data_IF_719689629691
#
_entry.id   IF_719689629691
#
_cell.length_a   1.000
_cell.length_b   1.000
_cell.length_c   1.000
_cell.angle_alpha   90.00
_cell.angle_beta   90.00
_cell.angle_gamma   90.00
#
_symmetry.space_group_name_H-M   'P 1'
#
loop_
_entity.id
_entity.type
_entity.pdbx_description
1 polymer ?
#
# COMPACT_ATOMS: atom_id res chain seq x y z
N UNK A 1 -8.57 -7.76 -21.06
CA UNK A 1 -8.83 -8.41 -22.46
C UNK A 1 -7.99 -6.94 -23.73
N UNK A 2 -8.29 -5.72 -23.53
CA UNK A 2 -8.36 -4.91 -24.49
C UNK A 2 -6.95 -3.73 -24.40
N UNK A 3 -6.61 -4.02 -22.75
CA UNK A 3 -5.31 -3.08 -22.83
C UNK A 3 -3.88 -4.15 -22.88
N UNK A 4 -3.03 -3.63 -23.69
CA UNK A 4 -2.12 -4.17 -23.49
C UNK A 4 -0.92 -3.33 -22.84
N UNK A 5 -0.54 -4.30 -21.67
CA UNK A 5 0.12 -4.03 -20.44
C UNK A 5 1.83 -3.59 -21.57
N UNK A 6 2.29 -4.09 -22.34
CA UNK A 6 3.85 -3.87 -23.14
C UNK A 6 3.13 -2.58 -22.88
N UNK A 7 2.54 -2.10 -23.56
CA UNK A 7 1.99 -0.51 -24.61
C UNK A 7 2.03 0.84 -23.11
N UNK A 8 1.37 -0.27 -21.60
CA UNK A 8 1.66 0.58 -20.67
C UNK A 8 2.94 1.02 -19.74
N UNK A 9 3.45 -0.30 -20.02
CA UNK A 9 5.24 -0.04 -19.48
C UNK A 9 6.33 0.22 -19.94
N UNK A 10 6.27 -0.35 -21.70
CA UNK A 10 7.43 0.72 -21.95
C UNK A 10 6.99 1.64 -23.12
N UNK A 11 5.55 2.14 -23.59
CA UNK A 11 5.51 3.23 -24.24
C UNK A 11 5.16 4.17 -23.60
N UNK A 12 4.24 4.24 -22.62
CA UNK A 12 2.94 5.12 -22.02
C UNK A 12 3.44 5.22 -20.83
N UNK A 13 4.51 4.51 -19.61
CA UNK A 13 4.82 4.47 -18.86
C UNK A 13 6.09 5.43 -18.49
N UNK A 14 6.46 5.91 -19.10
CA UNK A 14 7.56 7.07 -18.38
C UNK A 14 7.17 8.28 -18.23
N UNK A 15 6.05 8.37 -19.22
CA UNK A 15 4.37 9.42 -19.29
C UNK A 15 4.22 9.59 -18.19
N UNK A 16 3.91 8.29 -17.73
CA UNK A 16 3.22 7.63 -16.63
C UNK A 16 3.72 8.14 -15.20
N UNK A 17 4.61 7.81 -15.12
CA UNK A 17 6.17 8.12 -13.82
C UNK A 17 6.17 9.31 -14.11
N UNK A 18 6.30 10.54 -15.02
CA UNK A 18 6.56 11.67 -15.08
C UNK A 18 5.52 12.26 -14.44
N UNK A 19 3.79 11.98 -14.61
CA UNK A 19 2.90 12.64 -14.67
C UNK A 19 2.44 12.35 -13.26
N UNK A 20 3.25 11.34 -12.77
CA UNK A 20 2.81 10.56 -11.19
C UNK A 20 3.75 11.80 -10.25
N UNK A 21 5.06 11.77 -11.19
CA UNK A 21 6.07 12.39 -10.07
C UNK A 21 5.86 13.86 -9.84
N UNK A 22 5.64 14.15 -11.13
CA UNK A 22 5.02 15.73 -11.36
C UNK A 22 3.49 15.74 -10.21
N UNK A 23 2.56 15.34 -10.29
CA UNK A 23 1.63 14.90 -9.25
C UNK A 23 2.23 14.72 -7.59
N UNK A 24 3.15 14.19 -7.32
CA UNK A 24 3.19 13.55 -6.14
C UNK A 24 3.96 15.21 -5.98
N UNK A 25 5.13 15.85 -6.87
CA UNK A 25 6.02 17.12 -6.43
C UNK A 25 4.33 18.82 -6.39
N UNK A 26 3.55 18.53 -7.02
CA UNK A 26 2.23 19.31 -7.16
C UNK A 26 1.78 19.32 -5.75
N UNK A 27 1.72 18.66 -5.07
CA UNK A 27 1.35 18.47 -3.20
C UNK A 27 1.71 19.72 -2.24
N UNK A 28 3.38 19.69 -2.53
CA UNK A 28 4.18 20.54 -1.40
C UNK A 28 4.15 21.98 -2.18
N UNK A 29 3.15 22.48 -3.37
CA UNK A 29 2.87 23.86 -3.72
C UNK A 29 1.55 24.15 -2.84
N UNK A 30 1.90 25.36 -1.72
CA UNK A 30 1.24 25.89 -0.80
C UNK A 30 -0.68 26.08 -1.57
N UNK A 31 -0.81 26.16 -3.44
CA UNK A 31 -1.89 26.66 -3.49
C UNK A 31 -2.76 25.34 -4.41
N UNK A 32 -1.78 24.02 -4.30
CA UNK A 32 -2.49 22.48 -4.65
C UNK A 32 -2.80 21.67 -3.39
N UNK A 33 -1.81 22.03 -2.71
CA UNK A 33 -2.07 21.07 -1.37
C UNK A 33 -3.13 21.08 -0.04
N UNK A 34 -4.01 20.54 0.35
CA UNK A 34 -4.97 20.74 1.41
C UNK A 34 -4.82 19.48 2.61
N UNK A 35 -4.47 20.82 3.83
CA UNK A 35 -3.97 19.81 5.09
C UNK A 35 -4.97 18.98 5.56
N UNK A 36 -5.27 17.60 5.71
CA UNK A 36 -6.17 16.94 6.22
C UNK A 36 -5.40 16.28 7.52
N UNK A 37 -5.74 15.98 8.36
CA UNK A 37 -5.08 15.20 9.68
C UNK A 37 -3.83 15.83 9.98
N UNK A 38 -3.46 17.12 9.84
CA UNK A 38 -1.96 17.44 9.91
C UNK A 38 -0.73 16.44 8.87
N UNK A 39 -1.21 16.54 7.64
CA UNK A 39 -0.28 16.13 6.56
C UNK A 39 -1.09 16.33 5.71
N UNK A 40 -0.56 17.30 4.38
CA UNK A 40 -0.91 17.73 3.13
C UNK A 40 -0.35 16.18 2.13
N UNK A 41 -1.52 15.43 1.92
CA UNK A 41 -1.68 14.56 0.96
C UNK A 41 -2.86 14.47 -0.11
N UNK A 42 -3.80 15.36 0.15
CA UNK A 42 -4.95 15.39 -1.27
C UNK A 42 -4.58 16.70 -2.01
N UNK A 43 -5.08 16.90 -3.15
CA UNK A 43 -5.15 17.35 -4.78
C UNK A 43 -6.84 18.10 -4.18
N UNK A 44 -6.84 18.88 -4.13
CA UNK A 44 -8.48 19.51 -4.10
C UNK A 44 -8.53 20.38 -5.84
N UNK A 45 -9.15 19.92 -6.60
CA UNK A 45 -9.30 20.67 -7.99
C UNK A 45 -10.76 20.59 -7.76
N UNK A 46 -11.83 22.07 -7.27
CA UNK A 46 -13.17 22.17 -6.78
C UNK A 46 -13.44 21.08 -5.94
N UNK A 47 -14.91 20.22 -6.35
CA UNK A 47 -15.52 19.18 -5.62
C UNK A 47 -14.13 17.91 -5.82
N UNK A 48 -13.75 17.68 -6.59
CA UNK A 48 -12.62 16.15 -6.41
C UNK A 48 -11.25 16.60 -5.21
N UNK A 49 -11.51 15.46 -5.16
CA UNK A 49 -10.46 15.38 -3.88
C UNK A 49 -9.61 14.13 -4.93
N UNK A 50 -8.19 14.38 -4.75
CA UNK A 50 -7.23 13.50 -5.74
C UNK A 50 -6.21 13.41 -4.67
N UNK A 51 -5.89 12.02 -4.58
CA UNK A 51 -4.60 11.49 -3.94
C UNK A 51 -3.09 11.12 -4.41
N UNK A 52 -2.69 11.85 -4.63
CA UNK A 52 -1.17 11.02 -5.68
C UNK A 52 -0.39 9.92 -5.84
N UNK A 53 -0.27 9.17 -4.39
CA UNK A 53 0.26 8.54 -3.72
C UNK A 53 -0.88 7.32 -4.29
N UNK A 54 -2.16 7.43 -4.41
CA UNK A 54 -2.72 6.07 -4.71
C UNK A 54 -2.54 5.61 -5.91
N UNK A 55 -2.24 6.90 -7.41
CA UNK A 55 -1.87 5.94 -8.63
C UNK A 55 -0.06 6.39 -8.51
N UNK A 56 0.52 7.03 -7.57
CA UNK A 56 1.54 6.27 -7.16
C UNK A 56 2.14 4.66 -7.11
N UNK A 57 0.82 4.00 -6.31
CA UNK A 57 1.07 2.58 -6.40
C UNK A 57 1.26 1.90 -7.17
N UNK A 58 0.23 1.88 -8.59
CA UNK A 58 0.37 1.03 -9.77
C UNK A 58 1.41 1.72 -10.46
N UNK A 59 1.63 3.29 -10.58
CA UNK A 59 2.74 3.67 -11.26
C UNK A 59 4.22 3.07 -10.80
N UNK A 60 4.29 2.69 -9.79
CA UNK A 60 5.35 1.92 -9.06
C UNK A 60 5.62 0.45 -9.69
N UNK A 61 4.44 -0.48 -9.81
CA UNK A 61 4.28 -1.37 -10.15
C UNK A 61 4.87 -1.75 -11.85
N UNK A 62 4.31 -1.02 -12.88
CA UNK A 62 4.22 -0.70 -13.93
C UNK A 62 5.99 -0.34 -14.22
N UNK A 63 6.94 0.35 -13.56
CA UNK A 63 8.23 0.88 -13.42
C UNK A 63 8.86 -0.16 -12.78
N UNK A 64 8.69 -0.61 -11.96
CA UNK A 64 9.21 -2.25 -10.97
C UNK A 64 9.62 -3.04 -12.26
N UNK A 65 8.03 -3.55 -12.91
CA UNK A 65 7.88 -4.51 -13.96
C UNK A 65 9.09 -4.54 -15.28
N UNK A 66 9.01 -3.50 -15.22
CA UNK A 66 10.03 -3.17 -16.73
C UNK A 66 11.36 -2.96 -16.45
N UNK A 67 12.12 -2.50 -15.12
CA UNK A 67 13.12 -2.40 -14.70
C UNK A 67 13.27 -3.71 -14.10
N UNK A 68 12.70 -4.39 -13.43
CA UNK A 68 12.97 -6.23 -13.37
C UNK A 68 13.06 -7.03 -14.53
N UNK A 69 12.41 -6.45 -15.60
CA UNK A 69 12.24 -7.80 -16.80
C UNK A 69 13.52 -6.68 -17.51
N UNK A 70 14.24 -5.80 -17.17
CA UNK A 70 15.88 -5.39 -17.93
C UNK A 70 17.09 -5.76 -17.28
N UNK A 71 16.65 -5.58 -15.82
CA UNK A 71 17.60 -6.66 -14.97
C UNK A 71 17.84 -8.36 -15.58
N UNK A 72 16.82 -8.91 -15.29
CA UNK A 72 16.69 -10.15 -15.85
C UNK A 72 17.25 -10.23 -17.58
N UNK A 73 17.31 -9.73 -18.03
CA UNK A 73 17.68 -9.82 -19.92
C UNK A 73 19.08 -9.10 -19.67
N UNK A 74 19.76 -8.46 -19.15
CA UNK A 74 21.13 -8.02 -18.93
C UNK A 74 21.92 -9.07 -17.95
N UNK A 75 21.37 -9.85 -17.82
CA UNK A 75 21.93 -11.36 -16.27
C UNK A 75 21.61 -11.32 -15.56
N UNK A 76 21.19 -10.06 -14.82
CA UNK A 76 20.80 -10.03 -13.33
C UNK A 76 22.25 -10.03 -12.66
N UNK A 77 22.89 -8.75 -13.09
CA UNK A 77 23.74 -7.58 -12.25
C UNK A 77 23.53 -6.29 -11.71
N UNK A 78 23.84 -6.31 -10.80
CA UNK A 78 23.95 -4.86 -10.24
C UNK A 78 24.55 -3.87 -10.79
N UNK A 79 24.79 -3.58 -12.18
CA UNK A 79 25.60 -2.49 -12.28
C UNK A 79 25.45 -1.40 -11.90
N UNK A 80 26.38 -0.28 -11.61
CA UNK A 80 26.05 1.09 -11.37
C UNK A 80 24.88 1.55 -12.31
N UNK A 81 25.19 1.77 -13.75
CA UNK A 81 24.11 2.33 -14.42
C UNK A 81 22.81 1.64 -13.97
N UNK A 82 22.47 0.42 -13.42
CA UNK A 82 20.86 -0.55 -13.37
C UNK A 82 20.69 0.25 -11.82
N UNK A 83 21.82 0.58 -10.53
CA UNK A 83 21.29 1.11 -9.47
C UNK A 83 20.90 2.64 -9.53
N UNK A 84 21.70 3.06 -10.55
CA UNK A 84 21.31 4.82 -10.84
C UNK A 84 19.93 5.02 -11.35
N UNK A 85 19.73 3.97 -12.07
CA UNK A 85 18.02 3.81 -12.88
C UNK A 85 17.61 3.13 -11.49
N UNK A 86 17.43 2.23 -11.17
CA UNK A 86 16.42 1.65 -9.91
C UNK A 86 15.99 2.94 -8.77
N UNK A 87 17.28 2.95 -8.51
CA UNK A 87 17.30 4.74 -7.72
C UNK A 87 16.54 5.86 -7.69
N UNK A 88 16.36 6.10 -9.46
CA UNK A 88 15.74 7.06 -9.73
C UNK A 88 14.43 6.68 -10.15
N UNK A 89 13.82 5.32 -10.74
CA UNK A 89 12.83 5.39 -11.10
C UNK A 89 11.62 4.35 -9.35
N UNK A 90 12.46 4.00 -8.97
CA UNK A 90 11.80 3.33 -7.77
C UNK A 90 12.06 4.77 -6.65
N UNK A 91 13.25 5.34 -6.76
CA UNK A 91 13.29 5.94 -5.25
C UNK A 91 13.13 7.01 -5.68
N UNK A 92 12.83 7.62 -6.51
CA UNK A 92 12.16 9.24 -6.66
C UNK A 92 10.54 8.72 -5.82
N UNK A 93 9.42 8.37 -6.49
CA UNK A 93 7.95 8.48 -6.04
C UNK A 93 8.20 7.73 -4.90
N UNK A 94 8.86 6.96 -4.24
CA UNK A 94 8.81 6.25 -2.67
C UNK A 94 9.68 7.54 -1.57
N UNK A 95 10.56 8.38 -2.14
CA UNK A 95 11.06 9.35 -1.28
C UNK A 95 9.96 10.27 -1.17
N UNK A 96 8.98 10.94 -2.42
CA UNK A 96 8.12 11.60 -2.38
C UNK A 96 7.17 11.59 -1.90
N UNK A 97 7.00 10.54 -1.43
CA UNK A 97 5.56 9.69 -0.79
C UNK A 97 6.09 9.61 0.44
N UNK A 98 7.20 9.23 1.05
CA UNK A 98 7.86 9.32 2.73
C UNK A 98 7.18 10.88 2.87
N UNK A 99 7.88 11.83 1.96
CA UNK A 99 8.28 13.41 2.87
C UNK A 99 6.87 13.87 2.78
N UNK A 100 6.00 13.44 2.35
CA UNK A 100 3.84 13.32 2.59
C UNK A 100 3.88 12.80 3.89
N UNK A 101 4.21 12.48 4.67
CA UNK A 101 4.12 11.29 5.66
C UNK A 101 3.27 10.25 5.37
N UNK A 102 3.10 9.73 4.24
CA UNK A 102 2.47 8.99 3.86
C UNK A 102 2.99 7.74 4.07
N UNK A 103 3.41 7.53 5.46
CA UNK A 103 4.08 6.00 6.03
C UNK A 103 3.36 4.41 5.35
N UNK A 104 2.06 4.41 4.98
CA UNK A 104 1.71 3.36 4.95
C UNK A 104 1.22 2.69 3.20
N UNK A 105 1.11 4.12 2.46
CA UNK A 105 1.91 4.04 1.11
C UNK A 105 3.21 3.41 0.70
N UNK A 106 3.89 4.34 1.70
CA UNK A 106 5.49 4.04 1.30
C UNK A 106 5.71 2.29 1.57
N UNK A 107 4.96 2.05 2.64
CA UNK A 107 5.15 0.04 3.24
C UNK A 107 4.84 -0.59 1.96
N UNK A 108 3.33 0.17 1.78
CA UNK A 108 2.68 -1.11 0.71
C UNK A 108 3.42 -0.72 -0.54
N UNK A 109 4.27 0.09 -1.48
CA UNK A 109 4.98 -0.12 -2.39
C UNK A 109 6.34 -0.59 -2.02
N UNK A 110 7.04 -0.44 -1.37
CA UNK A 110 8.14 -1.13 -1.17
C UNK A 110 8.04 -2.89 -1.13
N UNK A 111 6.99 -2.87 -0.12
CA UNK A 111 6.82 -4.48 -0.13
C UNK A 111 6.55 -5.36 -1.06
N UNK A 112 5.47 -4.43 -2.40
CA UNK A 112 5.32 -4.96 -3.30
C UNK A 112 6.49 -5.04 -4.42
N UNK A 113 7.72 -3.86 -4.39
CA UNK A 113 8.57 -4.23 -5.04
C UNK A 113 9.35 -5.35 -4.71
N UNK A 114 9.61 -5.14 -3.57
CA UNK A 114 10.31 -6.82 -3.01
C UNK A 114 9.91 -7.79 -3.32
N UNK A 115 8.63 -8.11 -3.24
CA UNK A 115 7.77 -9.50 -3.71
C UNK A 115 7.97 -9.55 -5.35
N UNK A 116 8.29 -8.83 -6.02
CA UNK A 116 8.31 -8.27 -7.46
C UNK A 116 9.79 -8.55 -7.73
N UNK A 117 10.77 -8.27 -7.21
CA UNK A 117 11.98 -8.20 -6.99
C UNK A 117 12.73 -9.88 -7.10
N UNK A 118 12.11 -10.09 -6.18
CA UNK A 118 12.02 -11.99 -5.66
C UNK A 118 11.36 -12.91 -6.78
N UNK A 119 10.34 -12.67 -7.28
CA UNK A 119 9.84 -13.18 -8.91
C UNK A 119 10.41 -12.50 -9.48
N UNK A 120 11.41 -11.48 -9.81
CA UNK A 120 12.34 -11.65 -10.90
C UNK A 120 13.86 -12.79 -10.87
N UNK A 121 13.73 -13.16 -9.89
CA UNK A 121 14.60 -14.14 -9.27
C UNK A 121 16.19 -13.29 -8.60
N UNK A 122 15.80 -12.17 -8.14
CA UNK A 122 16.92 -11.34 -6.92
C UNK A 122 16.88 -12.64 -5.55
N UNK A 123 18.30 -12.48 -5.15
CA UNK A 123 18.07 -13.34 -3.84
C UNK A 123 17.74 -13.01 -3.19
N UNK A 124 16.57 -14.05 -2.11
CA UNK A 124 16.41 -13.55 -1.57
C UNK A 124 16.62 -12.94 -0.06
N UNK A 125 18.02 -13.19 0.08
CA UNK A 125 19.12 -12.43 1.09
C UNK A 125 19.06 -10.98 0.89
N UNK A 126 19.36 -10.69 -0.12
CA UNK A 126 19.27 -9.51 -0.99
C UNK A 126 17.89 -8.93 -0.22
N UNK A 127 16.87 -9.25 -1.28
CA UNK A 127 15.57 -8.96 -1.09
C UNK A 127 15.62 -8.44 1.11
N UNK A 128 15.43 -10.22 1.72
CA UNK A 128 15.44 -9.89 3.22
C UNK A 128 16.16 -8.54 3.64
N UNK A 129 17.63 -8.31 3.48
CA UNK A 129 18.59 -7.36 3.66
C UNK A 129 17.67 -6.21 3.39
N UNK A 130 17.20 -5.80 2.38
CA UNK A 130 16.41 -4.56 2.40
C UNK A 130 15.33 -4.76 2.99
N UNK A 131 14.61 -5.54 2.97
CA UNK A 131 13.31 -5.45 3.77
C UNK A 131 13.63 -5.03 5.86
N UNK A 132 14.70 -5.67 5.68
CA UNK A 132 15.33 -5.29 7.36
C UNK A 132 15.53 -3.93 7.44
N UNK A 133 16.37 -3.56 6.73
CA UNK A 133 17.07 -2.23 6.60
C UNK A 133 16.11 -0.86 6.36
N UNK A 134 15.15 -1.39 5.46
CA UNK A 134 13.69 -0.40 5.25
C UNK A 134 12.94 -0.18 6.80
N UNK A 135 12.33 -2.16 7.20
CA UNK A 135 11.71 -2.14 8.38
C UNK A 135 12.65 -0.99 9.76
N UNK A 136 13.87 -1.39 9.64
CA UNK A 136 14.74 -0.93 10.81
C UNK A 136 14.20 1.15 10.52
N UNK A 137 14.39 1.59 9.27
CA UNK A 137 14.33 2.84 8.94
C UNK A 137 12.77 3.75 9.68
N UNK A 138 11.61 2.83 9.30
CA UNK A 138 10.81 3.04 9.39
C UNK A 138 10.50 2.97 10.48
N UNK A 139 11.07 2.10 11.62
CA UNK A 139 10.87 2.23 13.27
C UNK A 139 11.48 3.02 13.72
N UNK A 140 12.35 3.35 13.01
CA UNK A 140 13.04 4.52 13.92
C UNK A 140 12.36 6.11 13.43
N UNK A 141 12.01 6.21 12.22
CA UNK A 141 11.53 7.62 11.85
C UNK A 141 9.97 7.44 12.42
N UNK A 142 9.53 6.46 12.56
CA UNK A 142 7.85 6.23 13.89
C UNK A 142 8.42 5.81 15.17
N UNK A 143 9.22 6.10 15.77
CA UNK A 143 9.52 6.43 17.04
C UNK A 143 9.95 7.85 17.34
N UNK A 144 10.09 9.10 16.19
CA UNK A 144 11.03 9.91 16.26
C UNK A 144 9.28 10.76 16.08
N UNK A 145 8.44 10.32 15.83
CA UNK A 145 7.07 11.08 15.57
C UNK A 145 6.08 10.69 16.22
N UNK A 146 5.57 12.07 16.60
CA UNK A 146 4.84 11.75 18.32
C UNK A 146 3.71 10.90 17.86
N UNK A 147 3.11 11.40 17.29
CA UNK A 147 2.02 11.07 16.26
C UNK A 147 1.87 9.74 15.82
N UNK A 148 2.80 8.66 15.28
CA UNK A 148 3.17 7.53 14.49
C UNK A 148 3.44 6.88 16.29
N UNK A 149 4.28 7.49 16.92
CA UNK A 149 4.47 6.64 18.28
C UNK A 149 3.41 6.67 19.16
N UNK A 150 2.67 7.47 18.98
CA UNK A 150 1.25 7.34 20.00
C UNK A 150 0.49 5.88 19.33
N UNK A 151 0.25 6.11 17.72
CA UNK A 151 -0.31 4.99 17.44
C UNK A 151 0.17 2.96 17.77
N UNK A 152 1.84 3.32 17.59
CA UNK A 152 2.66 2.32 18.11
C UNK A 152 2.26 1.81 19.49
N UNK A 153 1.72 2.60 20.32
CA UNK A 153 1.67 2.10 21.51
C UNK A 153 0.15 1.67 21.76
N UNK A 154 -0.45 2.28 21.35
CA UNK A 154 -2.02 2.36 21.30
C UNK A 154 -2.58 0.72 20.47
N UNK A 155 -1.62 0.93 19.81
CA UNK A 155 -1.88 -0.50 19.38
C UNK A 155 -1.45 -2.06 20.16
N UNK A 156 -0.42 -1.57 20.84
CA UNK A 156 0.44 -2.70 21.78
C UNK A 156 -0.68 -2.22 22.96
N UNK A 157 -0.86 -1.42 23.31
CA UNK A 157 -1.84 -1.68 24.50
C UNK A 157 -3.17 -0.48 24.40
N UNK A 158 -4.20 -0.97 23.81
CA UNK A 158 -5.30 0.42 23.47
C UNK A 158 -5.76 0.59 24.76
N UNK A 159 -5.80 -0.38 25.66
CA UNK A 159 -6.21 -0.21 27.06
C UNK A 159 -5.91 1.10 28.10
N UNK A 160 -4.40 1.70 27.69
CA UNK A 160 -3.73 2.64 28.58
C UNK A 160 -4.60 3.91 28.35
N UNK A 161 -5.46 4.19 27.35
CA UNK A 161 -6.14 5.56 27.06
C UNK A 161 -7.16 5.10 26.22
N UNK A 162 -8.18 4.50 26.96
CA UNK A 162 -9.79 3.77 26.73
C UNK A 162 -10.46 5.15 25.88
N UNK A 163 -10.30 6.68 26.83
CA UNK A 163 -11.44 7.63 26.23
C UNK A 163 -10.72 8.43 25.23
N UNK A 164 -9.50 8.38 25.14
CA UNK A 164 -8.39 8.98 24.12
C UNK A 164 -7.98 8.34 22.71
N UNK A 165 -6.77 8.07 22.51
CA UNK A 165 -6.09 7.73 21.59
C UNK A 165 -6.89 6.00 21.30
N UNK A 166 -7.25 5.70 22.21
CA UNK A 166 -7.56 3.71 22.62
C UNK A 166 -8.79 3.37 21.98
N UNK A 167 -9.54 4.66 22.01
CA UNK A 167 -11.62 4.59 21.46
C UNK A 167 -11.50 4.17 20.75
N UNK A 168 -10.59 4.50 19.90
CA UNK A 168 -11.04 3.72 18.47
C UNK A 168 -10.91 2.55 18.25
N UNK A 169 -9.97 2.00 18.46
CA UNK A 169 -9.53 0.47 18.36
C UNK A 169 -10.78 -0.24 19.61
N UNK A 170 -10.68 0.32 20.77
CA UNK A 170 -11.58 -0.71 21.73
C UNK A 170 -12.68 -0.99 21.05
N UNK A 171 -13.60 0.27 20.32
CA UNK A 171 -14.61 0.33 20.16
C UNK A 171 -15.17 -1.01 19.01
N UNK A 172 -13.77 -0.78 18.37
CA UNK A 172 -13.78 -1.68 17.02
C UNK A 172 -13.58 -3.11 17.40
N UNK A 173 -12.76 -3.47 18.41
CA UNK A 173 -13.03 -4.67 19.25
C UNK A 173 -14.47 -5.31 20.03
N UNK A 174 -14.89 -4.01 20.50
CA UNK A 174 -16.48 -4.30 20.89
C UNK A 174 -17.36 -4.94 19.38
N UNK A 175 -17.56 -3.90 18.43
CA UNK A 175 -17.95 -4.22 17.24
C UNK A 175 -17.68 -5.56 17.08
N UNK A 176 -16.66 -5.68 16.86
CA UNK A 176 -16.18 -6.97 16.24
C UNK A 176 -17.05 -8.64 17.06
N UNK A 177 -16.65 -8.27 18.50
CA UNK A 177 -17.08 -9.09 19.29
C UNK A 177 -18.39 -9.49 19.80
N UNK A 178 -19.13 -8.49 18.73
CA UNK A 178 -20.68 -8.41 19.27
C UNK A 178 -21.94 -9.04 18.26
N UNK A 179 -20.67 -9.61 17.22
CA UNK A 179 -21.31 -10.17 16.45
C UNK A 179 -21.38 -11.43 16.23
N UNK A 180 -20.86 -12.44 17.27
CA UNK A 180 -20.57 -13.52 17.59
C UNK A 180 -20.54 -14.36 15.94
N UNK A 181 -21.14 -15.75 15.99
CA UNK A 181 -20.83 -16.74 15.20
C UNK A 181 -21.64 -16.13 14.14
N UNK A 182 -22.62 -15.51 14.00
CA UNK A 182 -23.76 -14.96 13.15
C UNK A 182 -23.96 -13.87 12.83
N UNK A 183 -25.34 -13.40 12.37
CA UNK A 183 -25.81 -12.18 12.51
C UNK A 183 -25.76 -11.51 13.71
N UNK A 184 -25.26 -10.42 13.46
CA UNK A 184 -25.20 -9.20 14.60
C UNK A 184 -26.36 -8.44 14.43
N UNK A 185 -26.50 -7.31 15.51
CA UNK A 185 -27.82 -6.23 15.76
C UNK A 185 -26.86 -5.00 14.43
N UNK A 186 -26.06 -4.64 14.12
CA UNK A 186 -25.66 -3.56 13.66
C UNK A 186 -25.60 -1.95 14.43
N UNK A 187 -25.64 -2.11 15.25
CA UNK A 187 -25.35 -1.02 16.28
C UNK A 187 -24.48 -0.28 16.17
N UNK A 188 -23.07 -1.11 16.18
CA UNK A 188 -21.47 -0.16 16.37
C UNK A 188 -21.77 1.21 15.49
N UNK A 189 -22.61 1.05 14.16
CA UNK A 189 -21.93 1.81 12.71
C UNK A 189 -22.72 3.59 12.69
N UNK A 190 -23.98 3.06 14.07
CA UNK A 190 -24.93 4.71 14.33
C UNK A 190 -24.61 4.74 15.90
N UNK A 191 -23.78 3.89 16.39
CA UNK A 191 -23.76 4.21 17.98
C UNK A 191 -22.76 5.08 18.49
N UNK A 192 -21.43 4.36 18.63
CA UNK A 192 -20.38 4.74 19.30
C UNK A 192 -18.97 4.29 18.27
N UNK A 193 -19.12 4.06 17.29
CA UNK A 193 -18.28 3.03 16.45
C UNK A 193 -17.62 5.11 15.29
N UNK A 194 -16.34 5.57 15.41
CA UNK A 194 -15.90 6.77 14.86
C UNK A 194 -15.32 6.14 13.50
N UNK A 195 -16.08 6.36 12.38
CA UNK A 195 -15.28 6.29 10.92
C UNK A 195 -16.12 5.20 10.54
N UNK A 196 -17.30 4.11 10.83
CA UNK A 196 -17.16 3.04 10.14
C UNK A 196 -17.07 2.66 9.22
N UNK A 197 -17.50 3.13 7.83
CA UNK A 197 -16.99 2.84 6.71
C UNK A 197 -15.80 3.12 6.05
N UNK A 198 -14.74 3.62 6.77
CA UNK A 198 -13.55 3.81 6.32
C UNK A 198 -12.47 2.98 7.05
N UNK A 199 -11.99 3.39 8.61
CA UNK A 199 -10.97 2.63 8.80
C UNK A 199 -11.50 1.13 9.62
N UNK A 200 -13.20 0.86 9.87
CA UNK A 200 -13.35 0.13 10.58
C UNK A 200 -14.11 -1.12 9.66
N UNK A 201 -14.53 -1.02 8.41
CA UNK A 201 -15.11 -1.52 7.58
C UNK A 201 -15.04 -3.10 7.82
N UNK A 202 -14.25 -3.60 8.38
CA UNK A 202 -13.86 -5.01 8.70
C UNK A 202 -14.67 -5.40 10.18
N UNK A 203 -14.40 -4.35 11.08
CA UNK A 203 -15.43 -4.40 12.22
C UNK A 203 -16.57 -4.73 12.12
N UNK A 204 -16.77 -4.01 11.18
CA UNK A 204 -18.47 -4.00 10.47
C UNK A 204 -19.39 -5.16 9.96
N UNK A 205 -18.41 -5.55 9.35
CA UNK A 205 -18.53 -6.86 8.67
C UNK A 205 -18.55 -8.56 9.91
N UNK A 206 -17.58 -7.92 10.81
CA UNK A 206 -17.66 -8.47 12.19
C UNK A 206 -18.69 -8.87 13.01
N UNK A 207 -19.63 -7.57 12.86
CA UNK A 207 -20.70 -7.30 13.76
C UNK A 207 -21.51 -7.61 12.84
N UNK A 208 -21.71 -7.21 11.74
CA UNK A 208 -23.17 -7.60 11.24
C UNK A 208 -23.15 -9.21 10.25
N UNK A 209 -22.45 -9.65 10.29
CA UNK A 209 -21.95 -11.29 9.78
C UNK A 209 -21.49 -11.92 10.53
N UNK A 210 -21.05 -11.76 11.88
CA UNK A 210 -20.53 -12.70 12.83
C UNK A 210 -18.91 -13.14 12.17
N UNK A 211 -18.69 -13.54 12.88
CA UNK A 211 -16.98 -14.31 12.40
C UNK A 211 -17.04 -15.21 11.59
N UNK A 212 -18.27 -15.86 10.91
CA UNK A 212 -18.47 -16.58 9.36
C UNK A 212 -18.48 -15.65 8.50
N UNK A 213 -18.82 -14.82 9.04
CA UNK A 213 -18.67 -13.42 7.44
C UNK A 213 -17.44 -12.80 7.31
N UNK A 214 -16.48 -12.69 8.73
CA UNK A 214 -15.39 -12.10 8.39
C UNK A 214 -14.74 -13.03 8.27
N UNK A 215 -14.80 -14.38 8.45
CA UNK A 215 -13.70 -15.21 7.86
C UNK A 215 -14.06 -15.39 6.12
N UNK A 216 -15.42 -15.27 6.00
CA UNK A 216 -15.89 -15.35 4.42
C UNK A 216 -15.13 -14.38 3.65
N UNK A 217 -15.18 -13.26 4.10
CA UNK A 217 -14.30 -11.42 3.75
C UNK A 217 -12.77 -12.51 3.32
N UNK A 218 -12.27 -12.60 4.29
CA UNK A 218 -10.88 -12.90 4.16
C UNK A 218 -10.38 -14.01 3.43
N UNK A 219 -11.42 -15.23 3.34
CA UNK A 219 -11.31 -16.41 2.04
C UNK A 219 -11.35 -15.62 0.88
N UNK A 220 -11.96 -14.77 0.39
CA UNK A 220 -12.70 -14.03 -0.57
C UNK A 220 -11.25 -12.96 -0.93
N UNK A 221 -10.69 -12.71 -0.12
CA UNK A 221 -9.49 -11.63 -0.22
C UNK A 221 -8.16 -13.10 -0.90
N UNK A 222 -8.13 -13.97 0.17
CA UNK A 222 -7.07 -14.84 0.10
C UNK A 222 -7.29 -15.44 -1.24
N UNK A 223 -8.77 -15.70 -1.90
CA UNK A 223 -8.83 -16.46 -3.01
C UNK A 223 -8.69 -15.15 -4.72
N UNK A 224 -9.02 -13.96 -4.24
CA UNK A 224 -8.64 -12.92 -5.04
C UNK A 224 -7.30 -13.27 -5.41
N UNK A 225 -6.30 -13.25 -4.09
CA UNK A 225 -4.91 -13.14 -4.43
C UNK A 225 -4.37 -14.28 -4.49
N UNK A 226 -4.45 -15.57 -4.52
CA UNK A 226 -5.00 -16.70 -5.29
C UNK A 226 -4.63 -16.80 -6.81
N UNK A 227 -6.23 -16.37 -7.37
CA UNK A 227 -5.73 -15.81 -8.21
C UNK A 227 -5.21 -14.82 -9.22
N UNK A 228 -4.78 -14.04 -8.24
CA UNK A 228 -4.40 -12.98 -9.29
C UNK A 228 -2.42 -13.73 -9.12
N UNK A 229 -1.81 -14.54 -8.98
CA UNK A 229 -1.11 -15.49 -8.84
C UNK A 229 -0.64 -16.54 -9.76
N UNK A 230 -1.73 -16.94 -9.66
CA UNK A 230 -2.07 -18.09 -10.54
C UNK A 230 -2.11 -17.77 -12.03
N UNK A 231 -2.33 -16.57 -12.46
CA UNK A 231 -2.35 -15.18 -13.29
C UNK A 231 -0.85 -14.96 -13.65
N UNK A 232 -0.17 -14.68 -12.75
CA UNK A 232 1.09 -14.42 -12.75
C UNK A 232 2.34 -15.28 -12.93
N UNK A 233 1.95 -16.68 -12.92
CA UNK A 233 2.36 -17.93 -12.62
C UNK A 233 2.29 -18.35 -14.46
N UNK A 234 1.42 -17.79 -14.96
CA UNK A 234 0.94 -18.57 -16.32
C UNK A 234 1.22 -17.56 -17.22
N UNK A 235 1.78 -16.24 -16.99
CA UNK A 235 2.18 -15.44 -18.19
C UNK A 235 3.15 -15.48 -18.96
N UNK A 236 2.79 -15.45 -19.86
CA UNK A 236 3.36 -16.07 -20.92
C UNK A 236 5.19 -15.07 -21.22
N UNK A 237 5.07 -13.98 -20.41
CA UNK A 237 6.60 -13.34 -20.03
C UNK A 237 6.58 -12.51 -19.00
N UNK A 238 8.11 -12.49 -18.73
CA UNK A 238 8.48 -11.46 -17.52
C UNK A 238 8.17 -10.34 -17.13
N UNK A 239 7.20 -9.30 -17.66
CA UNK A 239 6.52 -8.46 -17.59
C UNK A 239 5.17 -8.44 -16.89
N UNK A 240 4.51 -9.42 -17.94
CA UNK A 240 3.26 -9.88 -17.32
C UNK A 240 3.10 -10.07 -16.09
N UNK A 241 4.08 -10.99 -16.13
CA UNK A 241 4.18 -12.01 -14.36
C UNK A 241 4.45 -11.19 -13.08
N UNK A 242 5.38 -9.97 -13.25
CA UNK A 242 5.81 -9.38 -12.18
C UNK A 242 4.45 -7.88 -12.65
N UNK A 243 3.91 -7.60 -13.37
CA UNK A 243 2.74 -6.75 -13.22
C UNK A 243 1.85 -7.17 -12.45
N UNK A 244 1.23 -8.82 -13.50
CA UNK A 244 0.34 -9.25 -12.35
C UNK A 244 0.53 -9.62 -11.16
N UNK A 245 1.49 -9.91 -10.43
CA UNK A 245 2.14 -9.64 -9.17
C UNK A 245 1.93 -9.21 -8.32
N UNK A 246 2.68 -7.84 -8.55
CA UNK A 246 2.30 -6.48 -8.18
C UNK A 246 1.31 -6.09 -8.09
N UNK A 247 0.17 -5.86 -9.13
CA UNK A 247 -0.93 -5.44 -8.70
C UNK A 247 -1.63 -6.44 -7.92
N UNK A 248 -1.35 -7.34 -7.64
CA UNK A 248 -2.20 -8.63 -6.67
C UNK A 248 -1.97 -8.55 -5.09
N UNK A 249 -0.80 -8.07 -5.14
CA UNK A 249 -0.04 -7.64 -3.51
C UNK A 249 -0.48 -6.37 -3.08
N UNK A 250 -0.62 -5.50 -4.27
CA UNK A 250 -1.05 -3.87 -3.96
C UNK A 250 -2.64 -3.85 -3.08
N UNK A 251 -3.38 -5.25 -3.83
CA UNK A 251 -5.07 -5.17 -3.24
C UNK A 251 -4.68 -6.19 -2.10
N UNK A 252 -3.86 -6.87 -1.26
CA UNK A 252 -3.51 -7.63 -0.41
C UNK A 252 -2.73 -6.69 0.72
#
# INVERSE_FOLDING_TARGET
YRIDYHALTHRIGPAIWAGTVLALLLIFLPVAGQDAYGATRWIAVGPLHFQPSEFAKITVVLAAAELLDEFRRTGGSFEPGFLARAAVVLGVPLLLIVLQPDKGSTMVCAVTVLVMAYLAGVDWRFCAGVAALGFLGFLLLSLKDGYSRARILTMLDPWRDPYGDGYQLIQGFYAFGSGGLGIGMGRAKYSYLPFPYNDFIFAMVGEECGLLGALGLVAAFGLLLWCGYRIARYAPDLTGRLVAAGCSTLIF
#
